data_IF_621538043477
#
_entry.id   IF_621538043477
#
_cell.length_a   1.000
_cell.length_b   1.000
_cell.length_c   1.000
_cell.angle_alpha   90.00
_cell.angle_beta   90.00
_cell.angle_gamma   90.00
#
_symmetry.space_group_name_H-M   'P 1'
#
loop_
_entity.id
_entity.type
_entity.pdbx_description
1 polymer ?
#
# COMPACT_ATOMS: atom_id res chain seq x y z
N UNK A 1 17.93 15.30 28.87
CA UNK A 1 17.26 14.75 27.23
C UNK A 1 15.86 15.27 26.89
N UNK A 2 15.74 15.26 26.08
CA UNK A 2 13.75 15.77 25.46
C UNK A 2 13.52 13.99 25.56
N UNK A 3 12.35 14.24 26.08
CA UNK A 3 11.83 13.19 26.29
C UNK A 3 11.83 12.09 24.43
N UNK A 4 11.63 11.20 23.73
CA UNK A 4 11.74 10.68 22.79
C UNK A 4 10.10 11.12 22.26
N UNK A 5 10.02 11.80 21.07
CA UNK A 5 8.29 11.88 20.31
C UNK A 5 8.02 10.82 20.05
N UNK A 6 6.62 10.16 20.70
CA UNK A 6 5.73 8.78 20.16
C UNK A 6 4.96 9.25 19.13
N UNK A 7 5.22 8.64 17.87
CA UNK A 7 4.27 8.36 16.86
C UNK A 7 3.29 7.49 17.04
N UNK A 8 1.93 7.56 16.49
CA UNK A 8 1.55 6.49 16.19
C UNK A 8 1.04 6.41 14.57
N UNK A 9 1.41 5.26 14.00
CA UNK A 9 0.48 4.78 12.79
C UNK A 9 -0.45 3.79 12.76
N UNK A 10 -1.29 4.43 12.31
CA UNK A 10 -2.71 3.43 11.75
C UNK A 10 -2.79 3.33 10.37
N UNK A 11 -2.69 1.68 9.73
CA UNK A 11 -2.79 0.95 8.65
C UNK A 11 -4.64 0.33 8.71
N UNK A 12 -5.64 1.60 7.50
CA UNK A 12 -6.75 0.76 7.73
C UNK A 12 -7.07 0.13 6.48
N UNK A 13 -6.90 -1.08 6.76
CA UNK A 13 -6.68 -2.32 6.12
C UNK A 13 -8.34 -2.88 6.02
N UNK A 14 -8.95 -3.25 4.89
CA UNK A 14 -10.15 -4.15 4.75
C UNK A 14 -9.99 -5.46 5.59
N UNK A 15 -8.94 -5.90 5.54
CA UNK A 15 -8.92 -7.26 6.63
C UNK A 15 -9.12 -7.00 8.26
N UNK A 16 -8.20 -5.63 8.15
CA UNK A 16 -7.53 -5.55 9.42
C UNK A 16 -7.17 -4.06 9.60
N UNK A 17 -7.18 -3.34 10.84
CA UNK A 17 -7.40 -2.40 11.16
C UNK A 17 -5.78 -2.92 12.16
N UNK A 18 -4.58 -2.07 11.86
CA UNK A 18 -3.23 -2.52 12.64
C UNK A 18 -2.68 -0.83 13.37
N UNK A 19 -2.60 -0.84 14.49
CA UNK A 19 -2.03 0.27 14.79
C UNK A 19 -0.59 0.10 15.32
N UNK A 20 0.60 0.73 15.22
CA UNK A 20 2.26 0.81 16.10
C UNK A 20 2.54 1.90 16.02
N UNK A 21 2.63 1.84 17.38
CA UNK A 21 3.59 3.06 18.37
C UNK A 21 4.79 2.82 18.17
N UNK A 22 5.70 4.18 17.91
CA UNK A 22 7.01 4.22 17.88
C UNK A 22 7.69 5.05 18.48
N UNK A 23 9.00 4.91 18.95
CA UNK A 23 9.90 6.33 19.32
C UNK A 23 10.71 6.68 18.15
N UNK A 24 10.33 7.91 18.19
CA UNK A 24 11.13 8.52 16.45
C UNK A 24 12.09 9.66 17.59
N UNK A 25 13.33 9.26 17.28
CA UNK A 25 14.80 9.45 17.75
C UNK A 25 14.90 11.07 16.11
N UNK A 26 14.74 12.12 16.32
CA UNK A 26 14.76 12.91 15.07
C UNK A 26 16.64 13.13 14.79
N UNK A 27 17.79 13.11 16.09
CA UNK A 27 18.99 13.24 15.80
C UNK A 27 19.88 11.94 15.27
N UNK A 28 18.97 10.45 15.61
CA UNK A 28 19.52 9.38 14.79
C UNK A 28 18.91 8.93 14.01
N UNK A 29 18.04 10.00 13.50
CA UNK A 29 16.92 9.19 12.50
C UNK A 29 16.20 7.58 12.08
N UNK A 30 16.92 7.42 13.61
CA UNK A 30 15.57 5.82 13.95
C UNK A 30 14.65 6.20 14.60
N UNK A 31 13.40 5.36 13.69
CA UNK A 31 12.17 4.89 13.91
C UNK A 31 12.38 3.19 14.98
N UNK A 32 11.93 3.15 16.07
CA UNK A 32 11.95 2.21 17.08
C UNK A 32 10.61 1.89 17.35
N UNK A 33 10.17 0.60 17.12
CA UNK A 33 8.95 0.56 17.65
C UNK A 33 8.70 0.27 19.16
N UNK A 34 7.58 0.58 19.64
CA UNK A 34 7.27 0.12 21.23
C UNK A 34 6.19 -0.96 21.25
N UNK A 35 5.34 -1.17 20.34
CA UNK A 35 4.23 -1.70 20.52
C UNK A 35 3.39 -1.90 19.15
N UNK A 36 2.52 -2.89 19.22
CA UNK A 36 1.51 -2.51 17.95
C UNK A 36 -0.09 -3.76 18.19
N UNK A 37 -0.75 -3.25 17.92
CA UNK A 37 -1.43 -4.46 17.37
C UNK A 37 -2.72 -4.31 16.31
N UNK A 38 -3.27 -5.64 16.23
CA UNK A 38 -3.94 -5.78 15.04
C UNK A 38 -5.37 -5.91 15.03
N UNK A 39 -6.11 -5.71 14.70
CA UNK A 39 -7.87 -5.57 14.56
C UNK A 39 -8.70 -6.08 13.75
N UNK A 40 -8.98 -7.41 13.59
CA UNK A 40 -9.65 -7.63 12.21
C UNK A 40 -10.99 -6.50 12.26
N UNK A 41 -11.17 -6.05 10.85
CA UNK A 41 -12.41 -5.31 10.75
C UNK A 41 -13.21 -5.60 9.30
N UNK A 42 -14.10 -5.33 9.78
CA UNK A 42 -15.65 -5.50 9.03
C UNK A 42 -16.22 -4.23 8.52
N UNK A 43 -15.79 -3.20 8.93
CA UNK A 43 -16.18 -2.28 8.05
C UNK A 43 -15.58 -1.08 7.24
N UNK A 44 -14.51 -1.84 6.23
CA UNK A 44 -14.16 -1.36 5.50
C UNK A 44 -13.83 -2.63 4.44
N UNK A 45 -13.97 -2.22 3.21
CA UNK A 45 -14.27 -2.98 2.17
C UNK A 45 -13.55 -2.47 1.18
N UNK A 46 -12.41 -3.18 0.01
CA UNK A 46 -11.67 -2.31 -0.64
C UNK A 46 -11.14 -1.23 -0.58
N UNK A 47 -10.92 -0.62 0.57
CA UNK A 47 -10.57 0.44 1.75
C UNK A 47 -11.36 1.56 1.39
N UNK A 48 -13.51 1.21 1.32
CA UNK A 48 -14.00 2.35 1.50
C UNK A 48 -14.48 1.92 2.80
N UNK A 49 -14.90 2.60 3.39
CA UNK A 49 -15.63 2.60 4.73
C UNK A 49 -17.13 2.23 4.59
N UNK A 50 -18.01 0.85 4.45
CA UNK A 50 -19.03 0.46 4.36
C UNK A 50 -19.78 0.37 5.56
N UNK A 51 -19.45 0.75 7.14
CA UNK A 51 -19.75 0.81 8.39
C UNK A 51 -18.90 1.77 9.34
N UNK A 52 -19.19 2.89 9.68
CA UNK A 52 -18.78 3.81 10.35
C UNK A 52 -18.54 2.87 11.64
N UNK A 53 -19.61 2.28 12.44
CA UNK A 53 -19.50 1.56 13.63
C UNK A 53 -18.63 0.52 13.91
N UNK A 54 -18.76 -0.19 12.48
CA UNK A 54 -17.74 -1.19 13.22
C UNK A 54 -16.69 -1.17 12.56
N UNK A 55 -16.19 0.41 11.98
CA UNK A 55 -14.58 0.88 11.44
C UNK A 55 -14.04 1.45 13.22
N UNK A 56 -15.05 2.46 13.37
CA UNK A 56 -14.71 2.87 14.85
C UNK A 56 -14.18 1.89 15.90
N UNK A 57 -15.40 1.19 15.78
CA UNK A 57 -14.82 -0.21 16.68
C UNK A 57 -12.97 -0.57 16.67
N UNK A 58 -12.97 -1.37 15.97
CA UNK A 58 -11.83 -1.92 15.41
C UNK A 58 -10.66 -0.97 15.35
N UNK A 59 -10.55 0.67 14.78
CA UNK A 59 -9.38 1.62 15.18
C UNK A 59 -9.52 1.93 16.68
N UNK A 60 -10.58 1.94 17.62
CA UNK A 60 -10.71 1.82 19.34
C UNK A 60 -9.94 1.02 19.86
N UNK A 61 -10.05 -0.57 19.35
CA UNK A 61 -9.81 -1.69 20.12
C UNK A 61 -8.40 -1.82 19.74
N UNK A 62 -7.90 -1.34 18.49
CA UNK A 62 -6.39 -1.52 17.57
C UNK A 62 -5.31 -0.37 18.55
N UNK A 63 -6.05 0.79 18.82
CA UNK A 63 -5.19 2.23 19.86
C UNK A 63 -5.22 1.90 21.20
N UNK A 64 -6.21 1.47 21.50
CA UNK A 64 -6.44 0.92 23.18
C UNK A 64 -5.29 -0.58 23.45
N UNK A 65 -5.24 -1.50 22.56
CA UNK A 65 -4.62 -2.31 22.78
C UNK A 65 -2.88 -2.18 22.86
N UNK A 66 -2.66 -0.94 21.50
CA UNK A 66 -1.55 -1.10 21.61
C UNK A 66 -0.75 0.27 22.72
N UNK A 67 -1.77 1.05 23.47
CA UNK A 67 -1.53 2.00 24.32
C UNK A 67 -0.69 0.86 25.20
N UNK A 68 -1.81 0.16 25.77
CA UNK A 68 -1.97 -0.95 27.12
C UNK A 68 -0.35 -1.69 26.97
N UNK A 69 -0.38 -1.77 25.68
CA UNK A 69 1.21 -2.67 25.22
C UNK A 69 2.10 -1.95 25.73
N UNK A 70 2.25 -0.92 25.40
CA UNK A 70 3.38 0.21 25.21
C UNK A 70 3.58 0.99 26.43
N UNK A 71 2.70 0.93 27.09
CA UNK A 71 2.26 2.02 28.35
C UNK A 71 2.65 3.50 27.98
N UNK A 72 2.07 3.83 26.75
CA UNK A 72 1.94 5.48 26.56
C UNK A 72 0.86 5.48 25.96
N UNK A 73 -0.08 6.91 26.43
CA UNK A 73 -0.83 7.49 25.69
C UNK A 73 -0.85 8.01 24.44
N UNK A 74 -1.88 8.15 23.74
CA UNK A 74 -1.89 8.43 22.24
C UNK A 74 -2.97 9.48 22.28
N UNK A 75 -2.85 10.85 21.36
CA UNK A 75 -4.56 11.27 21.04
C UNK A 75 -3.74 11.49 19.31
N UNK A 76 -2.75 11.52 18.86
CA UNK A 76 -2.46 12.04 17.25
C UNK A 76 -2.23 10.71 16.61
N UNK A 77 -2.43 10.55 15.15
CA UNK A 77 -2.01 9.64 14.51
C UNK A 77 -1.89 9.72 12.93
N UNK A 78 -0.67 9.33 12.40
CA UNK A 78 -0.42 9.37 11.04
C UNK A 78 -1.55 8.05 10.51
N UNK A 79 -2.12 8.48 9.42
CA UNK A 79 -3.43 7.49 9.18
C UNK A 79 -2.66 6.98 7.26
N UNK A 80 -2.38 5.71 7.30
CA UNK A 80 -1.93 5.33 6.36
C UNK A 80 -3.94 4.73 5.15
N UNK A 81 -3.84 5.15 4.25
CA UNK A 81 -5.22 4.79 3.01
C UNK A 81 -4.31 4.00 1.87
N UNK A 82 -5.70 3.48 1.70
CA UNK A 82 -5.51 2.28 0.34
C UNK A 82 -7.13 2.26 -0.01
N UNK A 83 -6.77 1.65 -1.42
CA UNK A 83 -8.17 0.84 -2.21
C UNK A 83 -8.28 1.82 -3.33
N UNK A 84 -9.64 1.25 -4.08
CA UNK A 84 -9.73 1.71 -5.36
C UNK A 84 -10.34 3.07 -5.65
N UNK A 85 -10.26 3.74 -4.41
CA UNK A 85 -10.69 5.31 -4.78
C UNK A 85 -9.43 5.89 -5.17
N UNK A 86 -8.47 5.59 -4.67
CA UNK A 86 -6.70 6.49 -4.94
C UNK A 86 -6.29 6.27 -6.81
N UNK A 87 -6.32 7.34 -7.37
CA UNK A 87 -6.05 7.67 -8.51
C UNK A 87 -5.22 8.52 -8.99
N UNK A 88 -3.88 8.05 -9.79
CA UNK A 88 -2.91 8.58 -9.46
C UNK A 88 -2.39 9.08 -10.95
N UNK A 89 -1.48 10.30 -11.20
CA UNK A 89 -1.40 10.72 -12.33
C UNK A 89 0.10 11.61 -12.22
N UNK A 90 0.75 11.49 -13.67
CA UNK A 90 1.61 12.13 -14.04
C UNK A 90 1.54 13.50 -14.64
N UNK A 91 2.21 14.61 -13.64
CA UNK A 91 2.00 15.92 -14.72
C UNK A 91 3.43 16.56 -14.53
N UNK A 92 3.47 17.55 -15.22
CA UNK A 92 5.15 18.54 -15.11
C UNK A 92 4.51 19.93 -15.13
N UNK A 93 5.50 20.69 -14.51
CA UNK A 93 5.56 22.14 -13.98
C UNK A 93 7.24 22.55 -14.95
N UNK A 94 6.66 24.01 -14.98
CA UNK A 94 7.94 24.85 -15.48
C UNK A 94 7.72 26.11 -14.78
N UNK A 95 8.83 26.85 -14.25
CA UNK A 95 8.91 28.11 -13.87
C UNK A 95 10.16 28.85 -14.16
N UNK A 96 9.90 30.04 -14.30
CA UNK A 96 10.99 30.61 -15.44
C UNK A 96 11.97 31.75 -14.11
N UNK A 97 13.44 31.30 -14.25
CA UNK A 97 14.01 32.26 -12.80
C UNK A 97 13.73 33.77 -13.73
N UNK A 98 13.49 34.28 -12.97
CA UNK A 98 13.34 35.65 -13.43
C UNK A 98 14.75 36.80 -12.89
N UNK A 99 14.97 36.43 -11.75
CA UNK A 99 16.00 37.39 -11.32
C UNK A 99 17.70 37.16 -12.06
N UNK A 100 18.60 38.32 -11.56
CA UNK A 100 19.47 38.42 -12.25
C UNK A 100 20.23 37.65 -12.07
N UNK A 101 20.82 37.13 -10.55
CA UNK A 101 21.46 35.97 -10.26
C UNK A 101 21.68 34.73 -10.88
N UNK A 102 20.04 34.16 -11.52
CA UNK A 102 19.85 32.81 -12.15
C UNK A 102 19.87 31.50 -11.10
N UNK A 103 20.48 32.38 -9.64
CA UNK A 103 20.53 30.88 -8.85
C UNK A 103 19.08 30.01 -8.75
N UNK A 104 18.80 29.01 -8.71
CA UNK A 104 17.74 28.10 -7.89
C UNK A 104 17.83 28.21 -6.50
N UNK A 105 16.65 28.71 -5.97
CA UNK A 105 16.29 28.90 -4.81
C UNK A 105 15.04 28.08 -3.97
N UNK A 106 15.09 27.28 -3.11
CA UNK A 106 14.35 26.85 -2.26
C UNK A 106 13.09 26.93 -2.44
N UNK A 107 12.41 28.39 -2.87
CA UNK A 107 11.34 29.27 -3.19
C UNK A 107 10.46 28.53 -4.27
N UNK A 108 11.98 28.80 -5.58
CA UNK A 108 11.19 28.05 -6.77
C UNK A 108 11.42 26.60 -7.04
N UNK A 109 12.14 26.37 -6.14
CA UNK A 109 11.63 24.69 -5.87
C UNK A 109 10.03 24.34 -5.93
N UNK A 110 9.67 25.21 -4.55
CA UNK A 110 8.29 25.03 -4.02
C UNK A 110 7.32 25.47 -5.27
N UNK A 111 7.96 26.92 -6.12
CA UNK A 111 6.76 27.21 -6.94
C UNK A 111 6.57 26.28 -8.80
N UNK A 112 7.70 25.92 -8.73
CA UNK A 112 7.68 24.34 -9.85
C UNK A 112 6.40 23.42 -9.08
N UNK A 113 7.05 22.83 -7.71
CA UNK A 113 6.19 21.93 -7.71
C UNK A 113 4.59 22.52 -7.70
N UNK A 114 4.64 23.55 -7.30
CA UNK A 114 2.55 24.39 -7.06
C UNK A 114 2.63 24.40 -8.58
N UNK A 115 2.86 24.59 -9.45
CA UNK A 115 2.84 24.23 -11.02
C UNK A 115 2.60 23.74 -11.50
N UNK A 116 3.25 22.09 -11.01
CA UNK A 116 3.00 20.75 -11.34
C UNK A 116 1.76 20.42 -10.64
N UNK A 117 1.66 20.75 -9.43
CA UNK A 117 0.35 20.28 -9.05
C UNK A 117 -0.88 20.59 -9.77
N UNK A 118 -1.09 21.76 -10.64
CA UNK A 118 -2.29 22.05 -11.15
C UNK A 118 -2.77 21.08 -12.19
N UNK A 119 -3.40 19.75 -11.57
CA UNK A 119 -4.28 19.24 -12.66
C UNK A 119 -6.05 19.86 -12.67
N UNK A 120 -6.55 19.49 -13.94
CA UNK A 120 -8.40 19.62 -13.87
C UNK A 120 -8.71 18.17 -12.65
N UNK A 121 -9.03 18.75 -11.80
CA UNK A 121 -9.89 17.90 -10.41
C UNK A 121 -11.15 18.02 -10.49
N UNK A 122 -12.00 17.16 -9.71
CA UNK A 122 -13.18 17.48 -9.70
C UNK A 122 -13.76 17.59 -8.76
N UNK A 123 -14.30 17.87 -7.73
CA UNK A 123 -14.47 18.60 -7.06
C UNK A 123 -15.04 18.09 -5.65
N UNK A 124 -15.06 16.37 -5.82
CA UNK A 124 -14.81 15.52 -5.22
C UNK A 124 -14.03 14.55 -4.51
N UNK A 125 -12.49 15.22 -5.17
CA UNK A 125 -11.35 15.08 -4.65
C UNK A 125 -10.78 15.62 -4.29
N UNK A 126 -9.63 14.85 -3.72
CA UNK A 126 -8.68 15.70 -3.06
C UNK A 126 -6.86 15.22 -3.41
N UNK A 127 -5.80 15.97 -3.06
CA UNK A 127 -4.33 15.60 -3.31
C UNK A 127 -4.29 15.10 -2.03
N UNK A 128 -3.50 13.91 -2.08
CA UNK A 128 -3.19 12.87 -0.75
C UNK A 128 -1.56 13.20 -0.97
N UNK A 129 -0.86 13.19 -1.81
CA UNK A 129 0.40 13.32 -2.02
C UNK A 129 0.82 13.95 -3.21
N UNK A 130 1.92 14.71 -3.41
CA UNK A 130 2.92 14.72 -4.83
C UNK A 130 4.34 14.71 -4.73
N UNK A 131 5.35 13.48 -4.98
CA UNK A 131 6.17 12.94 -5.23
C UNK A 131 6.89 13.41 -6.65
N UNK A 132 7.67 14.41 -6.44
CA UNK A 132 9.09 14.51 -7.31
C UNK A 132 9.61 13.60 -7.85
N UNK A 133 9.54 13.47 -9.02
CA UNK A 133 10.03 12.27 -10.11
C UNK A 133 11.31 13.19 -11.17
N UNK A 134 12.46 14.07 -10.46
CA UNK A 134 13.96 14.64 -10.74
C UNK A 134 13.19 16.00 -11.43
N UNK A 135 14.41 16.58 -11.36
CA UNK A 135 14.32 17.89 -11.99
C UNK A 135 14.55 17.77 -13.37
N UNK A 136 14.56 19.02 -14.01
CA UNK A 136 15.61 19.46 -15.13
C UNK A 136 15.51 21.29 -15.34
N UNK A 137 16.88 21.44 -15.17
CA UNK A 137 17.52 22.95 -15.26
C UNK A 137 17.90 22.94 -17.02
N UNK A 138 17.41 24.19 -17.67
CA UNK A 138 17.63 24.85 -19.28
C UNK A 138 17.12 23.36 -19.88
N UNK A 139 16.31 22.12 -19.90
CA UNK A 139 16.32 21.13 -20.53
C UNK A 139 17.07 20.17 -20.18
N UNK A 140 17.97 20.60 -19.23
CA UNK A 140 18.68 18.96 -19.03
C UNK A 140 18.18 18.08 -17.97
N UNK A 141 17.61 17.01 -18.08
CA UNK A 141 17.21 16.33 -16.94
C UNK A 141 18.18 15.35 -15.81
N UNK A 142 17.73 14.68 -15.02
CA UNK A 142 18.11 14.46 -14.02
C UNK A 142 18.65 14.95 -13.22
N UNK A 143 18.38 16.22 -12.64
CA UNK A 143 18.83 16.98 -11.34
C UNK A 143 17.98 16.60 -10.32
N UNK A 144 19.08 16.22 -8.93
CA UNK A 144 17.68 15.58 -8.14
C UNK A 144 17.25 16.60 -7.41
N UNK A 145 18.31 17.34 -6.93
CA UNK A 145 18.72 18.84 -6.33
C UNK A 145 19.05 19.98 -6.80
N UNK A 146 17.87 20.73 -7.46
CA UNK A 146 18.66 22.06 -8.05
C UNK A 146 19.27 23.19 -7.57
N UNK A 147 19.06 23.06 -6.04
CA UNK A 147 19.16 24.23 -5.38
C UNK A 147 20.46 24.96 -5.35
N UNK A 148 20.61 25.68 -5.15
CA UNK A 148 22.25 26.54 -5.69
C UNK A 148 22.63 26.57 -7.12
N UNK A 149 22.38 25.51 -8.04
CA UNK A 149 22.58 25.84 -9.60
C UNK A 149 22.09 27.20 -9.86
N UNK A 150 22.85 27.08 -10.94
CA UNK A 150 22.25 28.54 -11.84
C UNK A 150 21.53 28.31 -13.38
N UNK A 151 20.46 28.72 -13.44
CA UNK A 151 19.29 28.59 -14.72
C UNK A 151 18.90 29.48 -14.89
N UNK A 152 18.03 29.25 -16.57
CA UNK A 152 16.93 30.30 -16.87
C UNK A 152 15.69 29.54 -16.80
N UNK A 153 14.95 28.31 -16.81
CA UNK A 153 13.99 27.53 -16.44
C UNK A 153 14.20 26.45 -15.73
N UNK A 154 13.41 26.42 -14.78
CA UNK A 154 13.55 24.75 -13.65
C UNK A 154 12.23 23.98 -14.52
N UNK A 155 12.41 23.34 -14.60
CA UNK A 155 11.16 22.10 -14.52
C UNK A 155 11.33 20.97 -13.59
N UNK A 156 10.22 20.12 -13.33
CA UNK A 156 10.06 18.74 -12.67
C UNK A 156 8.88 18.32 -13.69
N UNK A 157 9.50 17.04 -13.03
CA UNK A 157 8.37 15.63 -13.31
C UNK A 157 7.27 15.28 -11.49
N UNK A 158 6.16 15.09 -11.83
CA UNK A 158 5.39 14.91 -10.18
C UNK A 158 4.48 13.81 -10.53
N UNK A 159 4.64 12.78 -9.71
CA UNK A 159 3.68 11.37 -9.76
C UNK A 159 2.56 12.58 -8.69
N UNK A 160 1.19 12.23 -8.70
CA UNK A 160 0.40 13.17 -8.30
C UNK A 160 -1.08 11.94 -7.63
N UNK A 161 -1.13 11.73 -6.02
CA UNK A 161 -1.75 10.69 -5.70
C UNK A 161 -2.53 11.53 -5.17
N UNK A 162 -3.99 11.23 -5.62
CA UNK A 162 -5.73 11.84 -5.45
C UNK A 162 -6.42 10.68 -4.76
N UNK A 163 -7.19 11.41 -3.98
CA UNK A 163 -8.43 10.26 -3.57
C UNK A 163 -10.06 10.74 -3.44
N UNK A 164 -10.66 9.99 -3.17
CA UNK A 164 -12.31 10.95 -3.27
C UNK A 164 -12.74 11.37 -1.20
N UNK A 165 -12.50 12.52 -1.66
CA UNK A 165 -12.88 13.54 -0.03
C UNK A 165 -13.61 12.52 0.97
N UNK A 166 -15.19 11.99 -0.32
CA UNK A 166 -16.11 11.83 0.91
C UNK A 166 -15.53 10.17 1.30
N UNK A 167 -14.61 8.87 1.08
CA UNK A 167 -13.44 8.23 1.68
C UNK A 167 -12.96 8.69 2.66
N UNK A 168 -11.73 9.50 2.07
CA UNK A 168 -11.28 10.12 3.11
C UNK A 168 -11.84 10.90 4.73
N UNK A 169 -13.02 11.13 4.71
CA UNK A 169 -13.98 11.87 5.34
C UNK A 169 -14.33 10.84 6.29
N UNK A 170 -14.69 9.56 5.41
CA UNK A 170 -15.45 8.96 6.33
C UNK A 170 -14.43 8.45 7.51
N UNK A 171 -12.91 8.02 6.91
CA UNK A 171 -11.92 7.19 7.61
C UNK A 171 -11.66 8.28 8.96
N UNK A 172 -11.87 9.71 8.29
CA UNK A 172 -11.58 10.44 9.25
C UNK A 172 -12.50 10.34 10.56
N UNK A 173 -13.53 10.26 10.25
CA UNK A 173 -15.27 10.33 11.18
C UNK A 173 -14.86 9.40 11.99
N UNK A 174 -14.50 7.81 11.37
CA UNK A 174 -14.15 6.62 12.29
C UNK A 174 -13.25 6.58 13.15
N UNK A 175 -12.13 7.43 13.10
CA UNK A 175 -10.96 7.65 14.00
C UNK A 175 -11.41 8.61 14.95
N UNK A 176 -11.75 9.82 14.31
CA UNK A 176 -12.79 11.03 15.32
C UNK A 176 -13.39 10.44 16.21
N UNK A 177 -14.18 9.59 15.93
CA UNK A 177 -15.63 8.59 17.03
C UNK A 177 -14.58 7.50 18.13
N UNK A 178 -13.49 7.19 17.64
CA UNK A 178 -12.39 6.31 18.69
C UNK A 178 -11.80 7.26 19.61
N UNK A 179 -11.70 8.44 19.12
CA UNK A 179 -11.48 9.45 20.05
C UNK A 179 -10.06 9.57 19.99
N UNK A 180 -9.54 10.02 18.88
CA UNK A 180 -8.12 9.69 18.06
C UNK A 180 -8.37 10.81 16.87
N UNK A 181 -7.15 11.93 16.52
CA UNK A 181 -7.36 12.66 15.78
C UNK A 181 -5.91 12.50 14.54
N UNK A 182 -6.48 12.46 13.40
CA UNK A 182 -5.64 12.33 12.29
C UNK A 182 -4.68 13.33 12.08
N UNK A 183 -3.41 13.48 12.26
CA UNK A 183 -2.38 14.49 11.52
C UNK A 183 -2.19 14.22 10.60
N UNK A 184 -2.23 13.23 9.77
CA UNK A 184 -1.58 13.33 8.46
C UNK A 184 -1.91 12.14 7.91
N UNK A 185 -2.49 11.91 6.05
CA UNK A 185 -3.16 11.10 5.82
C UNK A 185 -2.04 10.60 4.64
N UNK A 186 -1.21 9.42 5.16
CA UNK A 186 -0.01 9.03 4.36
C UNK A 186 -0.94 8.03 2.90
N UNK A 187 -0.62 7.40 1.81
CA UNK A 187 -0.95 6.53 0.99
C UNK A 187 -0.07 5.43 1.14
N UNK A 188 -0.58 4.16 1.89
CA UNK A 188 -0.21 2.87 2.26
C UNK A 188 1.55 2.89 1.09
N UNK A 189 0.87 3.08 -0.06
CA UNK A 189 1.85 2.60 -0.99
C UNK A 189 3.09 3.18 -1.03
N UNK A 190 3.31 4.49 -0.85
CA UNK A 190 4.10 5.50 -0.77
C UNK A 190 5.47 5.21 0.21
N UNK A 191 4.27 4.99 1.90
CA UNK A 191 5.17 4.17 3.12
C UNK A 191 5.75 3.14 2.83
N UNK A 192 4.95 2.63 2.14
CA UNK A 192 6.10 0.80 1.89
C UNK A 192 7.03 0.74 1.54
N UNK A 193 7.13 1.82 -0.16
CA UNK A 193 8.55 1.64 -0.88
C UNK A 193 9.73 2.32 0.25
N UNK A 194 9.06 3.63 1.11
CA UNK A 194 10.23 3.72 2.15
C UNK A 194 10.49 2.52 2.86
N UNK A 195 10.39 1.85 2.95
CA UNK A 195 10.22 0.88 4.19
C UNK A 195 11.00 -0.40 3.67
N UNK A 196 10.64 -0.78 2.78
CA UNK A 196 10.69 -2.56 1.92
C UNK A 196 11.36 -2.21 0.71
N UNK A 197 11.45 -1.32 0.15
CA UNK A 197 12.22 -0.87 -1.38
C UNK A 197 13.92 -0.47 -1.10
N UNK A 198 14.87 -0.86 -1.56
CA UNK A 198 16.27 -0.31 -1.23
C UNK A 198 16.48 0.95 -1.95
N UNK A 199 16.97 1.87 -1.66
CA UNK A 199 17.48 2.78 -2.37
C UNK A 199 18.00 2.26 -4.25
N UNK A 200 18.99 0.78 -4.10
CA UNK A 200 19.46 0.69 -4.95
C UNK A 200 18.37 -0.26 -5.92
N UNK A 201 17.15 -0.55 -5.64
CA UNK A 201 16.50 -1.16 -6.71
C UNK A 201 15.39 -0.03 -7.15
N UNK A 202 15.36 1.22 -6.19
CA UNK A 202 14.26 1.96 -6.22
C UNK A 202 15.02 2.89 -8.22
N UNK A 203 16.39 3.08 -7.63
CA UNK A 203 17.62 3.76 -8.80
C UNK A 203 17.58 2.81 -10.21
N UNK A 204 18.05 1.34 -9.82
CA UNK A 204 17.88 0.77 -11.52
C UNK A 204 16.42 0.61 -11.93
N UNK A 205 15.07 0.85 -11.04
CA UNK A 205 13.98 0.42 -11.48
C UNK A 205 13.18 -1.04 -10.73
N UNK A 206 12.26 -0.95 -10.08
CA UNK A 206 11.93 -2.03 -9.75
C UNK A 206 10.15 -2.25 -9.48
N UNK A 207 9.64 -3.58 -9.34
CA UNK A 207 8.04 -3.03 -8.95
C UNK A 207 7.84 -3.53 -7.63
N UNK A 208 7.08 -2.34 -6.45
CA UNK A 208 6.30 -3.07 -5.79
C UNK A 208 4.87 -3.39 -6.04
N UNK A 209 4.58 -4.76 -5.60
CA UNK A 209 3.22 -4.99 -5.19
C UNK A 209 2.91 -5.78 -3.82
N UNK A 210 2.11 -4.95 -3.20
CA UNK A 210 1.65 -5.34 -1.89
C UNK A 210 0.28 -5.65 -2.10
N UNK A 211 0.11 -7.02 -1.57
CA UNK A 211 -1.02 -7.87 -1.61
C UNK A 211 -1.66 -7.89 -0.82
N UNK A 212 -2.85 -7.05 -0.60
CA UNK A 212 -4.05 -6.68 0.72
C UNK A 212 -5.19 -8.39 0.58
N UNK A 213 -6.06 -7.99 1.84
CA UNK A 213 -7.03 -9.01 1.50
C UNK A 213 -8.33 -8.92 0.65
N UNK A 214 -8.31 -7.26 0.01
CA UNK A 214 -9.10 -6.93 -0.83
C UNK A 214 -8.87 -6.45 -2.00
N UNK A 215 -7.55 -5.84 -1.76
CA UNK A 215 -7.03 -5.10 -2.81
C UNK A 215 -5.65 -5.46 -2.92
N UNK A 216 -4.82 -5.18 -4.31
CA UNK A 216 -3.33 -5.54 -4.20
C UNK A 216 -2.85 -4.10 -4.78
N UNK A 217 -2.11 -3.41 -4.06
CA UNK A 217 -1.33 -1.87 -4.57
C UNK A 217 -0.42 -2.06 -5.33
N UNK A 218 -0.18 -1.68 -6.80
CA UNK A 218 0.79 -1.61 -7.29
C UNK A 218 1.99 -0.43 -7.73
N UNK A 219 3.11 -0.42 -7.66
CA UNK A 219 3.80 0.66 -7.35
C UNK A 219 5.30 0.58 -8.92
N UNK A 220 5.38 0.99 -9.17
CA UNK A 220 7.10 1.36 -9.84
C UNK A 220 7.82 2.19 -9.58
N UNK A 221 9.02 1.72 -9.41
CA UNK A 221 10.40 2.75 -8.73
C UNK A 221 11.01 3.21 -10.07
N UNK A 222 11.23 4.24 -10.22
CA UNK A 222 12.69 4.06 -11.36
C UNK A 222 13.30 5.64 -11.25
N UNK A 223 15.00 5.37 -11.21
CA UNK A 223 15.78 7.10 -11.10
C UNK A 223 15.09 7.22 -9.93
N UNK A 224 15.08 6.58 -8.67
CA UNK A 224 15.12 6.87 -6.93
C UNK A 224 13.57 7.35 -6.97
N UNK A 225 12.43 7.44 -7.73
CA UNK A 225 11.41 7.95 -7.51
C UNK A 225 10.32 7.38 -7.82
N UNK A 226 9.17 7.03 -7.27
CA UNK A 226 7.88 6.61 -7.58
C UNK A 226 7.04 6.78 -9.21
N UNK A 227 7.22 6.21 -10.05
CA UNK A 227 6.66 6.82 -11.34
C UNK A 227 5.46 6.54 -11.85
N UNK A 228 4.57 5.41 -11.00
CA UNK A 228 3.91 4.73 -11.32
C UNK A 228 3.27 4.40 -10.07
N UNK A 229 1.76 4.59 -10.10
CA UNK A 229 1.07 3.26 -9.15
C UNK A 229 -0.11 3.06 -9.47
N UNK A 230 -0.84 1.88 -8.89
CA UNK A 230 -2.45 1.69 -9.24
C UNK A 230 -2.70 0.66 -8.12
N UNK A 231 -4.29 1.04 -7.67
CA UNK A 231 -5.04 -0.08 -6.76
C UNK A 231 -6.16 -0.52 -7.39
N UNK A 232 -5.96 -2.01 -7.12
CA UNK A 232 -6.56 -3.21 -7.87
C UNK A 232 -7.88 -3.77 -6.70
N UNK A 233 -9.23 -3.82 -7.57
CA UNK A 233 -9.98 -4.50 -6.35
C UNK A 233 -9.86 -6.09 -6.27
N UNK A 234 -8.50 -6.64 -6.31
CA UNK A 234 -8.58 -7.68 -5.99
C UNK A 234 -7.33 -8.27 -5.25
N UNK A 235 -7.60 -9.88 -4.53
CA UNK A 235 -6.68 -9.80 -2.82
C UNK A 235 -7.24 -10.86 -2.97
N UNK A 236 -6.14 -11.20 -1.43
CA UNK A 236 -6.27 -12.58 -1.03
C UNK A 236 -7.77 -13.12 -0.34
N UNK A 237 -8.66 -12.14 0.24
CA UNK A 237 -10.09 -12.29 0.25
C UNK A 237 -10.75 -13.05 -0.84
N UNK A 238 -10.23 -12.58 -2.19
CA UNK A 238 -11.05 -13.72 -3.41
C UNK A 238 -10.40 -14.96 -3.12
N UNK A 239 -9.55 -14.91 -3.01
CA UNK A 239 -8.97 -16.91 -3.23
C UNK A 239 -9.48 -17.18 -2.18
N UNK A 240 -9.74 -16.30 -0.95
CA UNK A 240 -10.98 -17.44 0.37
C UNK A 240 -11.52 -17.54 0.01
N UNK A 241 -12.75 -16.63 -0.43
CA UNK A 241 -13.90 -16.34 -1.21
C UNK A 241 -14.10 -17.65 -2.04
N UNK A 242 -13.25 -18.18 -2.89
CA UNK A 242 -13.11 -19.10 -3.91
C UNK A 242 -13.19 -20.44 -3.02
N UNK A 243 -12.33 -20.72 -2.32
CA UNK A 243 -12.13 -22.02 -1.57
C UNK A 243 -13.25 -22.13 -0.76
N UNK A 244 -13.95 -21.01 0.11
CA UNK A 244 -15.52 -21.16 0.85
C UNK A 244 -16.15 -21.57 -0.39
N UNK A 245 -16.85 -21.15 -1.71
CA UNK A 245 -17.03 -21.44 -2.30
C UNK A 245 -17.36 -23.15 -2.64
N UNK A 246 -15.89 -23.37 -3.28
CA UNK A 246 -15.76 -24.38 -3.69
C UNK A 246 -16.33 -25.56 -2.44
N UNK A 247 -15.38 -25.22 -1.93
CA UNK A 247 -15.89 -26.36 -0.57
C UNK A 247 -17.02 -26.27 0.70
N UNK A 248 -17.93 -25.65 0.15
CA UNK A 248 -19.46 -25.14 0.61
C UNK A 248 -18.99 -25.05 2.54
N UNK A 249 -18.50 -24.06 2.84
CA UNK A 249 -17.81 -24.38 4.36
C UNK A 249 -17.60 -22.59 4.51
N UNK A 250 -17.36 -22.08 5.71
CA UNK A 250 -17.42 -20.63 6.05
C UNK A 250 -16.18 -19.64 5.60
N UNK A 251 -16.17 -19.10 5.39
CA UNK A 251 -15.02 -18.10 5.17
C UNK A 251 -13.91 -17.91 6.11
N UNK A 252 -14.19 -17.93 7.33
CA UNK A 252 -13.37 -17.99 8.38
C UNK A 252 -12.67 -19.85 8.21
N UNK A 253 -13.26 -20.47 8.08
CA UNK A 253 -12.99 -21.93 7.98
C UNK A 253 -12.12 -22.14 6.47
N UNK A 254 -12.57 -21.73 5.68
CA UNK A 254 -11.38 -21.27 3.85
C UNK A 254 -10.79 -20.82 4.31
N UNK A 255 -10.49 -19.45 5.06
CA UNK A 255 -9.35 -18.73 5.28
C UNK A 255 -8.08 -19.72 6.27
N UNK A 256 -8.43 -20.32 7.09
CA UNK A 256 -7.79 -21.44 8.00
C UNK A 256 -7.07 -22.31 7.33
N UNK A 257 -7.81 -23.21 6.47
CA UNK A 257 -7.48 -24.08 5.63
C UNK A 257 -6.43 -23.35 4.47
N UNK A 258 -6.44 -21.71 4.17
CA UNK A 258 -5.48 -21.24 2.80
C UNK A 258 -4.51 -20.97 3.66
N UNK A 259 -4.52 -20.67 4.62
CA UNK A 259 -3.19 -20.16 5.67
C UNK A 259 -2.59 -21.58 6.13
N UNK A 260 -3.12 -22.62 6.29
CA UNK A 260 -2.97 -23.84 6.60
C UNK A 260 -2.06 -24.81 6.12
N UNK A 261 -2.87 -24.68 4.65
CA UNK A 261 -2.43 -25.62 3.77
C UNK A 261 -2.35 -25.09 2.00
N UNK A 262 -2.65 -23.85 1.93
CA UNK A 262 -2.78 -23.62 0.80
C UNK A 262 -1.07 -23.38 0.15
N UNK A 263 -1.22 -23.52 -1.61
CA UNK A 263 0.02 -23.28 -2.10
C UNK A 263 -0.29 -23.39 -3.72
N UNK A 264 0.24 -22.36 -4.20
CA UNK A 264 0.40 -21.77 -5.73
C UNK A 264 0.59 -22.29 -6.30
N UNK A 265 1.47 -23.42 -6.67
CA UNK A 265 1.91 -24.27 -7.80
C UNK A 265 1.65 -25.66 -7.17
N UNK A 266 2.00 -26.21 -8.45
CA UNK A 266 1.41 -27.97 -8.36
C UNK A 266 2.73 -28.19 -7.45
N UNK A 267 3.67 -28.16 -7.91
CA UNK A 267 5.32 -28.53 -7.40
C UNK A 267 5.57 -28.44 -5.70
N UNK A 268 4.44 -27.81 -5.30
CA UNK A 268 4.53 -27.09 -3.85
C UNK A 268 3.75 -27.95 -3.22
N UNK A 269 2.67 -28.72 -3.91
CA UNK A 269 1.66 -29.38 -3.01
C UNK A 269 1.96 -30.71 -2.75
N UNK A 270 2.10 -31.04 -1.04
CA UNK A 270 2.19 -32.44 -0.82
C UNK A 270 0.91 -33.35 -1.60
N UNK A 271 0.74 -34.12 -1.88
CA UNK A 271 -0.09 -35.26 -2.28
C UNK A 271 -0.73 -36.31 -1.24
N UNK A 272 0.20 -36.15 -0.52
CA UNK A 272 0.17 -37.17 1.16
C UNK A 272 -1.01 -36.31 2.16
N UNK A 273 -1.78 -37.21 2.80
CA UNK A 273 -2.87 -36.77 3.64
C UNK A 273 -4.08 -36.22 3.10
N UNK A 274 -4.63 -35.41 4.01
CA UNK A 274 -6.17 -35.60 3.63
C UNK A 274 -6.63 -34.25 4.80
N UNK A 275 -7.60 -33.19 4.52
CA UNK A 275 -7.63 -31.91 4.78
C UNK A 275 -9.02 -31.75 5.18
N UNK A 276 -9.49 -31.99 6.26
CA UNK A 276 -10.66 -31.99 7.03
C UNK A 276 -11.07 -30.53 7.02
N UNK A 277 -12.48 -30.45 6.33
CA UNK A 277 -13.57 -29.31 5.71
C UNK A 277 -14.54 -29.39 6.78
N UNK A 278 -15.15 -28.44 7.34
CA UNK A 278 -16.47 -28.27 8.41
C UNK A 278 -17.10 -27.52 7.20
N UNK A 279 -18.73 -28.29 6.77
CA UNK A 279 -19.45 -27.85 6.15
C UNK A 279 -20.44 -26.19 6.66
N UNK A 280 -21.09 -25.74 5.84
CA UNK A 280 -21.82 -24.71 6.50
C UNK A 280 -22.83 -24.81 7.63
N UNK A 281 -23.37 -26.50 7.76
CA UNK A 281 -23.94 -26.52 8.81
C UNK A 281 -23.42 -26.93 10.16
N UNK A 282 -21.45 -26.84 10.20
CA UNK A 282 -21.02 -27.13 11.42
C UNK A 282 -21.06 -28.50 11.55
N UNK A 283 -21.80 -29.28 11.10
CA UNK A 283 -22.03 -30.83 11.38
C UNK A 283 -21.41 -31.77 10.49
N UNK A 284 -21.46 -31.52 9.07
CA UNK A 284 -20.65 -31.97 8.15
C UNK A 284 -19.19 -32.22 8.01
N UNK A 285 -18.62 -33.14 8.26
CA UNK A 285 -17.39 -33.36 7.77
C UNK A 285 -16.81 -33.66 6.88
N UNK A 286 -15.92 -33.23 5.38
CA UNK A 286 -15.60 -34.06 4.50
C UNK A 286 -13.97 -34.02 4.66
N UNK A 287 -13.52 -34.64 3.92
CA UNK A 287 -11.43 -35.23 4.15
C UNK A 287 -11.56 -34.37 1.82
N UNK A 288 -10.53 -33.65 1.88
CA UNK A 288 -9.87 -33.25 0.55
C UNK A 288 -8.75 -33.42 0.30
N UNK A 289 -8.15 -33.89 -0.77
CA UNK A 289 -6.71 -34.18 -1.08
C UNK A 289 -6.52 -32.28 -1.16
N UNK A 290 -5.00 -32.37 -0.92
CA UNK A 290 -4.57 -30.92 -0.71
C UNK A 290 -4.25 -30.55 -2.44
N UNK A 291 -4.41 -30.89 -3.33
CA UNK A 291 -4.42 -30.89 -4.48
C UNK A 291 -5.64 -30.28 -5.76
N UNK A 292 -6.84 -30.22 -4.60
CA UNK A 292 -8.21 -29.79 -4.82
C UNK A 292 -8.51 -28.59 -4.23
N UNK A 293 -7.47 -28.02 -3.09
CA UNK A 293 -7.37 -26.74 -2.79
C UNK A 293 -6.46 -25.99 -4.10
N UNK A 294 -5.42 -26.13 -4.47
CA UNK A 294 -4.90 -26.03 -5.81
C UNK A 294 -5.67 -24.93 -6.74
N UNK A 295 -6.43 -26.22 -6.96
CA UNK A 295 -7.97 -26.05 -8.45
C UNK A 295 -8.08 -24.54 -8.04
N UNK A 296 -8.48 -24.33 -6.54
CA UNK A 296 -9.32 -23.10 -6.37
C UNK A 296 -8.24 -21.74 -6.36
N UNK A 297 -7.18 -22.07 -5.51
CA UNK A 297 -5.93 -21.19 -5.46
C UNK A 297 -5.23 -20.72 -6.75
N UNK A 298 -4.78 -21.48 -7.20
CA UNK A 298 -4.02 -21.04 -8.76
C UNK A 298 -4.87 -20.03 -9.65
N UNK A 299 -6.02 -20.74 -10.26
CA UNK A 299 -6.26 -19.73 -11.11
C UNK A 299 -7.08 -18.25 -10.59
N UNK A 300 -7.16 -17.82 -9.20
CA UNK A 300 -7.46 -16.76 -8.60
C UNK A 300 -6.06 -16.23 -8.43
N UNK A 301 -4.95 -16.23 -8.13
CA UNK A 301 -3.37 -15.99 -8.10
C UNK A 301 -3.34 -15.60 -9.25
N UNK A 302 -3.67 -16.92 -10.47
CA UNK A 302 -3.30 -16.35 -11.96
C UNK A 302 -4.27 -14.84 -12.51
N UNK A 303 -5.66 -14.81 -11.87
CA UNK A 303 -6.16 -13.52 -12.11
C UNK A 303 -5.59 -12.32 -11.40
N UNK A 304 -5.49 -12.74 -10.40
CA UNK A 304 -4.30 -11.52 -9.75
C UNK A 304 -3.22 -10.84 -10.33
N UNK A 305 -2.11 -11.71 -10.74
CA UNK A 305 -0.78 -11.39 -11.69
C UNK A 305 -1.54 -11.04 -12.64
N UNK A 306 -2.62 -11.38 -13.52
CA UNK A 306 -3.00 -11.04 -14.85
C UNK A 306 -3.12 -9.20 -14.84
N UNK A 307 -4.08 -9.17 -13.53
CA UNK A 307 -4.29 -7.68 -13.36
C UNK A 307 -3.55 -6.96 -13.24
N UNK A 308 -2.48 -7.29 -12.57
CA UNK A 308 -1.16 -6.56 -12.18
C UNK A 308 -0.55 -6.14 -13.32
N UNK A 309 0.08 -7.34 -14.48
CA UNK A 309 0.12 -7.53 -15.66
C UNK A 309 -0.14 -6.31 -16.62
N UNK A 310 -1.70 -6.54 -16.42
CA UNK A 310 -2.77 -5.46 -17.54
C UNK A 310 -2.52 -4.27 -17.29
N UNK A 311 -2.46 -3.86 -15.92
CA UNK A 311 -2.09 -2.43 -15.09
C UNK A 311 -0.60 -1.90 -15.41
N UNK A 312 0.41 -2.88 -15.96
CA UNK A 312 1.53 -2.59 -16.14
C UNK A 312 2.18 -2.05 -17.92
N UNK A 313 0.87 -2.42 -18.47
CA UNK A 313 0.71 -2.19 -19.92
C UNK A 313 1.00 -0.95 -20.42
N UNK A 314 0.36 0.10 -19.32
CA UNK A 314 0.66 1.34 -19.31
C UNK A 314 2.11 2.23 -19.03
N UNK A 315 2.47 1.15 -18.31
CA UNK A 315 4.05 1.36 -17.63
C UNK A 315 4.92 1.21 -18.44
N UNK A 316 5.92 2.67 -18.75
CA UNK A 316 6.75 2.59 -19.44
C UNK A 316 8.11 2.48 -19.44
N UNK A 317 8.57 1.87 -18.10
CA UNK A 317 9.35 1.36 -17.45
C UNK A 317 9.42 0.43 -17.30
N UNK A 318 11.08 -0.22 -17.25
CA UNK A 318 12.43 -1.59 -17.18
C UNK A 318 12.00 -1.65 -15.64
N UNK A 319 11.53 -2.92 -14.93
CA UNK A 319 12.49 -3.44 -13.83
C UNK A 319 13.51 -4.22 -13.33
N UNK A 320 14.82 -4.13 -13.63
CA UNK A 320 15.85 -4.54 -13.61
C UNK A 320 15.87 -5.05 -12.46
N UNK A 321 15.82 -3.86 -11.74
CA UNK A 321 16.05 -4.30 -10.41
C UNK A 321 14.71 -5.56 -9.57
N UNK A 322 13.35 -5.65 -10.22
CA UNK A 322 12.47 -7.02 -9.70
C UNK A 322 11.36 -6.34 -9.25
N UNK A 323 10.75 -7.79 -8.88
CA UNK A 323 9.71 -7.26 -8.07
C UNK A 323 9.64 -7.48 -6.35
N UNK A 324 9.24 -6.69 -5.76
CA UNK A 324 8.76 -6.85 -4.45
C UNK A 324 8.05 -6.89 -3.91
N UNK A 325 7.47 -8.08 -3.27
CA UNK A 325 6.58 -8.61 -2.62
C UNK A 325 6.07 -8.10 -1.29
N UNK A 326 4.95 -7.84 -0.76
CA UNK A 326 4.76 -7.45 0.34
C UNK A 326 2.83 -8.17 0.64
N UNK A 327 2.60 -7.47 1.78
CA UNK A 327 1.13 -7.42 2.49
C UNK A 327 0.44 -9.23 2.83
N UNK A 328 -0.41 -9.11 3.47
CA UNK A 328 -1.05 -10.85 4.62
C UNK A 328 -1.11 -11.77 3.22
N UNK A 329 -1.04 -11.26 1.79
CA UNK A 329 -1.97 -12.16 0.73
C UNK A 329 -0.13 -12.75 -0.05
N UNK A 330 0.69 -12.25 0.37
CA UNK A 330 1.82 -12.97 -0.10
C UNK A 330 2.89 -13.90 0.54
N UNK A 331 2.32 -13.99 1.88
CA UNK A 331 2.27 -14.94 2.77
C UNK A 331 2.01 -16.15 1.96
N UNK A 332 0.96 -16.32 1.21
CA UNK A 332 0.63 -17.74 0.46
C UNK A 332 1.71 -18.27 -0.10
N UNK A 333 1.69 -19.92 0.02
CA UNK A 333 3.24 -20.61 -0.30
C UNK A 333 3.19 -20.70 -1.82
N UNK A 334 4.13 -20.09 -2.55
CA UNK A 334 4.28 -20.22 -3.63
C UNK A 334 4.42 -18.66 -4.60
N UNK A 335 3.69 -17.63 -3.73
CA UNK A 335 3.51 -16.41 -4.18
C UNK A 335 4.80 -15.98 -5.26
N UNK A 336 6.29 -15.93 -4.70
CA UNK A 336 7.46 -15.52 -5.30
C UNK A 336 7.60 -16.17 -6.28
N UNK A 337 7.57 -17.32 -6.77
CA UNK A 337 7.70 -18.01 -7.98
C UNK A 337 6.41 -18.37 -8.97
N UNK A 338 5.12 -18.01 -8.43
CA UNK A 338 4.06 -17.71 -9.34
C UNK A 338 4.52 -16.36 -9.85
N UNK A 339 4.80 -15.16 -9.16
CA UNK A 339 5.31 -13.73 -9.74
C UNK A 339 6.45 -13.99 -10.73
N UNK A 340 7.40 -14.79 -10.55
CA UNK A 340 8.20 -14.76 -11.67
C UNK A 340 8.01 -15.41 -13.04
N UNK A 341 6.89 -16.36 -12.85
CA UNK A 341 6.49 -17.11 -14.27
C UNK A 341 5.48 -16.08 -14.73
N UNK A 342 4.43 -15.22 -13.86
CA UNK A 342 3.65 -14.51 -14.90
C UNK A 342 3.74 -13.21 -15.06
N UNK A 343 4.80 -12.27 -13.97
CA UNK A 343 5.04 -11.27 -14.37
C UNK A 343 6.83 -11.46 -14.97
N UNK A 344 6.81 -12.47 -15.56
CA UNK A 344 8.25 -12.37 -16.50
C UNK A 344 9.77 -11.60 -15.88
N UNK A 345 9.38 -11.55 -14.32
CA UNK A 345 10.40 -10.90 -13.62
C UNK A 345 11.29 -11.79 -12.73
N UNK A 346 12.69 -11.32 -12.39
CA UNK A 346 13.45 -12.00 -11.19
C UNK A 346 13.35 -11.02 -10.02
#
# INVERSE_FOLDING_TARGET
>A
MAKPEIIAGLDMGSGKVTCVLASHDPAAGKVRIISGASIPCKGLKGGVVVSIPETTKAVALAMEEAEEKGGEVIREVLMGVRGTHITTYNNRGAYNIARTDREITADDVASVIESAKAIPMSSDREILHVVPQGFSLDRQKGVPNPVGMEGSLLEVGVHIVTASSSHINNLHRAVSQAGFRVIDTVYSLLALGEVVVSPEEKDLGCLLVDIGDQSVSVGSYYEGSLRFSRELGIGGYHVTRDIAYALHTSMSAAQAIKEKHGAVLSSLVDDEGAISVVGLDGRNKREIKPRELLDYIQPRVEEIYGKVNSALQNCNYAFPGGAVLTGGGALLRGMPEAAEQMLELQ
#
